data_IF_355600661690
#
_entry.id   IF_355600661690
#
_cell.length_a   1.000
_cell.length_b   1.000
_cell.length_c   1.000
_cell.angle_alpha   90.00
_cell.angle_beta   90.00
_cell.angle_gamma   90.00
#
_symmetry.space_group_name_H-M   'P 1'
#
loop_
_entity.id
_entity.type
_entity.pdbx_description
1 polymer ?
#
# COMPACT_ATOMS: atom_id res chain seq x y z
N UNK A 1 -15.00 -0.71 6.77
CA UNK A 1 -15.48 -0.69 8.17
C UNK A 1 -17.26 -0.80 8.23
N UNK A 2 -17.88 -1.49 8.39
CA UNK A 2 -19.23 -1.19 8.77
C UNK A 2 -19.66 -1.66 10.22
N UNK A 3 -18.77 -1.40 10.99
CA UNK A 3 -19.34 -1.84 12.65
C UNK A 3 -19.36 -0.59 13.13
N UNK A 4 -18.22 0.10 13.20
CA UNK A 4 -18.33 2.28 13.90
C UNK A 4 -19.87 2.57 13.53
N UNK A 5 -20.56 2.38 12.74
CA UNK A 5 -21.79 2.90 12.09
C UNK A 5 -23.31 2.48 12.94
N UNK A 6 -22.88 1.07 13.10
CA UNK A 6 -23.82 -0.03 14.14
C UNK A 6 -23.51 0.31 15.82
N UNK A 7 -22.43 1.00 16.34
CA UNK A 7 -22.35 1.51 17.31
C UNK A 7 -22.52 3.12 17.63
N UNK A 8 -23.11 3.66 16.38
CA UNK A 8 -23.48 4.42 17.09
C UNK A 8 -24.55 5.35 17.94
N UNK A 9 -24.46 5.97 19.03
CA UNK A 9 -25.73 6.28 19.35
C UNK A 9 -26.87 6.77 18.45
N UNK A 10 -28.35 7.09 18.60
CA UNK A 10 -29.03 7.90 17.55
C UNK A 10 -28.99 9.06 18.03
N UNK A 11 -28.78 9.58 19.56
CA UNK A 11 -28.08 10.69 19.82
C UNK A 11 -27.40 11.54 19.24
N UNK A 12 -27.91 13.07 18.70
CA UNK A 12 -27.39 14.05 17.69
C UNK A 12 -26.56 14.95 19.28
N UNK A 13 -25.21 15.18 18.88
CA UNK A 13 -24.89 17.09 20.24
C UNK A 13 -25.01 17.40 19.05
N UNK A 14 -26.04 18.66 19.39
CA UNK A 14 -26.46 20.15 18.89
C UNK A 14 -25.27 20.94 18.82
N UNK A 15 -24.55 21.68 17.66
CA UNK A 15 -23.70 22.55 17.88
C UNK A 15 -23.54 23.21 18.72
N UNK A 16 -24.33 23.99 19.21
CA UNK A 16 -24.47 25.19 20.27
C UNK A 16 -24.10 24.46 21.30
N UNK A 17 -24.54 23.01 22.26
CA UNK A 17 -24.21 21.92 22.93
C UNK A 17 -22.40 21.90 23.04
N UNK A 18 -22.24 21.51 21.95
CA UNK A 18 -20.55 20.98 21.52
C UNK A 18 -19.83 22.24 21.83
N UNK A 19 -19.82 22.79 21.30
CA UNK A 19 -19.15 24.31 21.32
C UNK A 19 -19.08 25.46 22.69
N UNK A 20 -20.07 24.78 23.46
CA UNK A 20 -19.77 25.26 25.02
C UNK A 20 -18.74 24.64 25.59
N UNK A 21 -17.74 23.67 25.15
CA UNK A 21 -17.50 22.42 26.14
C UNK A 21 -15.85 22.72 24.93
N UNK A 22 -15.98 22.66 23.82
CA UNK A 22 -14.90 22.26 22.90
C UNK A 22 -14.95 23.62 21.79
N UNK A 23 -13.79 24.16 21.70
CA UNK A 23 -13.08 24.76 20.75
C UNK A 23 -13.51 24.77 19.52
N UNK A 24 -14.00 26.14 18.53
CA UNK A 24 -14.69 26.25 17.34
C UNK A 24 -13.39 25.78 16.60
N UNK A 25 -12.11 25.76 16.39
CA UNK A 25 -11.38 25.12 15.51
C UNK A 25 -11.16 23.91 15.53
N UNK A 26 -11.31 22.67 16.78
CA UNK A 26 -11.88 21.64 16.66
C UNK A 26 -13.03 21.54 15.82
N UNK A 27 -14.10 21.98 16.34
CA UNK A 27 -15.60 21.30 15.33
C UNK A 27 -15.10 21.60 14.24
N UNK A 28 -14.78 22.60 13.67
CA UNK A 28 -14.08 23.09 12.36
C UNK A 28 -13.16 22.38 12.08
N UNK A 29 -12.19 21.46 12.44
CA UNK A 29 -11.59 20.03 11.59
C UNK A 29 -12.16 18.84 11.62
N UNK A 30 -13.22 18.85 12.36
CA UNK A 30 -14.31 17.44 12.23
C UNK A 30 -15.48 17.77 11.03
N UNK A 31 -15.47 18.80 10.14
CA UNK A 31 -16.31 19.54 9.56
C UNK A 31 -18.19 19.99 10.19
N UNK A 32 -17.48 20.11 11.48
CA UNK A 32 -19.05 20.29 12.28
C UNK A 32 -18.86 21.99 12.35
N UNK A 33 -20.17 22.24 11.68
CA UNK A 33 -20.58 23.85 11.89
C UNK A 33 -21.74 23.94 12.38
N UNK A 34 -21.87 25.53 12.51
CA UNK A 34 -23.65 25.43 12.84
C UNK A 34 -24.94 25.36 11.70
N UNK A 35 -24.56 25.61 10.36
CA UNK A 35 -24.75 25.02 8.81
C UNK A 35 -24.62 23.76 8.57
N UNK A 36 -23.67 23.32 9.06
CA UNK A 36 -23.00 22.01 8.45
C UNK A 36 -23.92 20.99 7.94
N UNK A 37 -23.25 20.11 6.72
CA UNK A 37 -24.07 18.79 6.71
C UNK A 37 -23.45 17.21 7.93
N UNK A 38 -23.19 18.23 8.55
CA UNK A 38 -21.85 17.23 9.84
C UNK A 38 -22.58 16.82 10.75
N UNK A 39 -22.82 15.78 11.72
CA UNK A 39 -23.84 15.45 12.37
C UNK A 39 -22.75 14.83 13.17
N UNK A 40 -22.65 15.11 15.05
CA UNK A 40 -21.56 14.64 15.86
C UNK A 40 -22.39 13.72 16.82
N UNK A 41 -21.77 12.40 16.73
CA UNK A 41 -22.97 11.58 17.64
C UNK A 41 -21.78 10.61 18.59
N UNK A 42 -22.26 10.97 20.01
CA UNK A 42 -21.16 10.16 21.01
C UNK A 42 -21.13 8.36 20.68
N UNK A 43 -19.76 8.17 20.91
CA UNK A 43 -19.44 6.43 20.98
C UNK A 43 -19.18 6.15 22.41
N UNK A 44 -18.91 6.55 23.12
CA UNK A 44 -18.59 6.00 24.58
C UNK A 44 -18.04 7.36 25.44
N UNK A 45 -17.41 6.95 26.81
CA UNK A 45 -17.07 7.87 27.47
C UNK A 45 -16.23 6.93 28.57
N UNK A 46 -14.65 6.83 28.78
CA UNK A 46 -13.55 7.00 29.76
C UNK A 46 -13.63 7.63 30.66
N UNK A 47 -13.35 7.09 31.96
CA UNK A 47 -13.10 8.17 32.61
C UNK A 47 -11.98 7.27 33.70
N UNK A 48 -10.78 8.34 34.05
CA UNK A 48 -9.55 8.11 34.47
C UNK A 48 -9.22 9.12 35.60
N UNK A 49 -9.83 8.45 36.97
CA UNK A 49 -9.81 9.46 37.87
C UNK A 49 -10.32 10.76 38.00
N UNK A 50 -10.31 11.90 37.71
CA UNK A 50 -10.91 13.47 37.44
C UNK A 50 -10.55 13.64 35.62
N UNK A 51 -10.09 12.74 35.10
CA UNK A 51 -9.41 12.75 33.62
C UNK A 51 -11.03 12.57 32.77
N UNK A 52 -11.36 12.96 32.25
CA UNK A 52 -12.52 12.52 31.36
C UNK A 52 -12.38 12.69 29.29
N UNK A 53 -12.44 11.10 29.02
CA UNK A 53 -12.01 10.95 27.24
C UNK A 53 -13.44 10.67 26.64
N UNK A 54 -14.02 11.47 25.65
CA UNK A 54 -15.43 11.22 25.45
C UNK A 54 -15.04 10.83 23.67
N UNK A 55 -15.34 9.89 23.47
CA UNK A 55 -15.32 9.22 21.92
C UNK A 55 -16.53 9.52 21.46
N UNK A 56 -16.48 9.78 20.00
CA UNK A 56 -17.46 10.68 18.79
C UNK A 56 -17.05 9.96 17.66
N UNK A 57 -18.31 10.42 16.63
CA UNK A 57 -18.16 10.24 15.46
C UNK A 57 -18.58 11.52 14.67
N UNK A 58 -17.75 12.04 13.88
CA UNK A 58 -18.54 12.92 13.23
C UNK A 58 -18.59 12.63 11.57
N UNK A 59 -19.99 12.73 11.07
CA UNK A 59 -20.83 11.88 9.99
C UNK A 59 -21.36 12.85 9.48
N UNK A 60 -21.04 12.45 7.46
CA UNK A 60 -21.36 13.81 6.89
C UNK A 60 -22.45 12.58 5.75
N UNK A 61 -24.22 12.75 5.85
CA UNK A 61 -24.68 11.64 5.12
C UNK A 61 -23.60 10.42 5.43
N UNK A 62 -24.18 8.94 4.62
CA UNK A 62 -23.86 7.49 4.84
C UNK A 62 -22.17 7.45 4.58
N UNK A 63 -21.79 8.37 4.03
CA UNK A 63 -20.27 7.52 3.14
C UNK A 63 -19.27 8.34 3.79
N UNK A 64 -19.38 9.23 4.63
CA UNK A 64 -17.93 9.88 5.59
C UNK A 64 -18.29 10.28 6.95
N UNK A 65 -17.89 9.21 7.49
CA UNK A 65 -17.01 9.08 9.10
C UNK A 65 -15.97 9.34 9.71
N UNK A 66 -15.55 10.14 10.68
CA UNK A 66 -14.68 10.71 10.91
C UNK A 66 -14.58 10.25 12.84
N UNK A 67 -13.88 8.96 12.67
CA UNK A 67 -13.91 8.59 14.23
C UNK A 67 -13.04 9.76 15.30
N UNK A 68 -13.36 10.23 16.54
CA UNK A 68 -11.98 10.88 16.61
C UNK A 68 -12.54 11.10 18.92
N UNK A 69 -11.32 11.66 19.23
CA UNK A 69 -11.12 11.65 21.40
C UNK A 69 -11.23 13.00 21.42
N UNK A 70 -11.92 13.18 22.46
CA UNK A 70 -11.83 14.85 22.84
C UNK A 70 -11.34 14.21 25.08
N UNK A 71 -10.51 15.18 24.87
CA UNK A 71 -9.85 14.66 25.69
C UNK A 71 -9.69 16.31 27.30
N UNK A 72 -10.44 16.12 28.41
CA UNK A 72 -10.94 16.58 29.25
C UNK A 72 -10.22 16.73 30.82
N UNK A 73 -9.48 17.59 30.50
CA UNK A 73 -8.38 17.22 32.60
C UNK A 73 -9.34 17.36 33.74
N UNK A 74 -8.51 17.09 34.56
CA UNK A 74 -9.13 16.92 35.71
C UNK A 74 -10.20 18.17 36.66
N UNK A 75 -9.76 19.41 35.84
CA UNK A 75 -11.01 20.85 36.07
C UNK A 75 -11.86 20.24 35.51
N UNK A 76 -12.11 19.18 34.04
CA UNK A 76 -13.47 18.95 33.33
C UNK A 76 -12.99 20.10 32.01
N UNK A 77 -12.31 21.01 31.68
CA UNK A 77 -11.88 21.91 31.30
C UNK A 77 -11.42 21.04 29.59
N UNK A 78 -12.35 21.23 28.43
CA UNK A 78 -11.21 20.90 26.99
C UNK A 78 -9.64 21.13 27.08
N UNK A 79 -8.85 19.92 26.87
CA UNK A 79 -7.34 20.00 26.67
C UNK A 79 -6.85 19.74 25.15
N UNK A 80 -7.35 18.41 25.09
CA UNK A 80 -6.81 18.31 23.69
C UNK A 80 -8.08 17.18 22.85
N UNK A 81 -7.87 16.93 21.78
CA UNK A 81 -8.31 15.91 20.72
C UNK A 81 -7.74 15.45 19.73
N UNK A 82 -8.15 13.92 19.58
CA UNK A 82 -7.06 13.44 18.34
C UNK A 82 -8.24 12.93 17.21
N UNK A 83 -7.71 12.84 16.00
CA UNK A 83 -8.37 12.16 15.16
C UNK A 83 -8.62 10.49 14.94
N UNK A 84 -9.05 9.73 15.43
CA UNK A 84 -8.97 8.54 15.23
C UNK A 84 -8.74 7.58 14.48
N UNK A 85 -9.95 7.53 13.23
CA UNK A 85 -10.10 6.81 12.61
C UNK A 85 -10.94 8.18 11.36
N UNK A 86 -10.71 7.42 10.10
CA UNK A 86 -11.35 8.14 8.89
C UNK A 86 -11.39 7.57 7.63
N UNK A 87 -12.64 7.34 6.94
CA UNK A 87 -13.07 6.63 5.84
C UNK A 87 -13.46 7.37 4.86
N UNK A 88 -13.09 8.72 4.86
CA UNK A 88 -12.63 9.52 3.75
C UNK A 88 -11.92 9.08 2.80
N UNK A 89 -10.85 8.12 2.87
CA UNK A 89 -9.59 7.60 1.97
C UNK A 89 -10.09 6.44 1.24
N UNK A 90 -9.83 6.45 -0.24
CA UNK A 90 -9.92 5.16 -1.25
C UNK A 90 -8.66 4.64 -1.02
N UNK A 91 -7.46 4.49 -0.27
CA UNK A 91 -6.36 3.52 -0.08
C UNK A 91 -6.39 2.12 -0.65
N UNK A 92 -7.27 1.75 -0.16
CA UNK A 92 -7.56 0.22 0.04
C UNK A 92 -6.90 -0.05 1.00
N UNK A 93 -6.90 0.60 2.45
CA UNK A 93 -6.41 0.05 3.94
C UNK A 93 -7.69 -0.16 4.75
N UNK A 94 -7.74 -0.80 5.20
CA UNK A 94 -8.95 -1.43 6.05
C UNK A 94 -8.18 -0.85 7.62
N UNK A 95 -9.13 -0.02 8.02
CA UNK A 95 -9.06 0.56 9.53
C UNK A 95 -9.62 0.42 10.92
N UNK A 96 -8.74 -0.01 12.06
CA UNK A 96 -9.46 -0.09 13.33
C UNK A 96 -8.86 0.29 13.84
N UNK A 97 -9.50 0.89 15.19
CA UNK A 97 -9.07 1.55 16.59
C UNK A 97 -9.38 0.47 17.70
N UNK A 98 -8.69 0.22 18.62
CA UNK A 98 -8.13 -0.93 19.72
C UNK A 98 -7.87 0.03 21.51
N UNK A 99 -8.89 0.21 22.07
CA UNK A 99 -8.93 1.32 22.89
C UNK A 99 -8.70 0.32 24.76
N UNK A 100 -7.53 0.29 25.51
CA UNK A 100 -7.40 -0.45 26.29
C UNK A 100 -7.96 0.15 28.05
N UNK A 101 -7.99 -0.52 28.66
CA UNK A 101 -7.95 0.26 30.23
C UNK A 101 -7.30 1.58 30.66
N UNK A 102 -6.14 1.48 30.45
CA UNK A 102 -4.99 2.73 30.59
C UNK A 102 -4.87 3.88 29.72
N UNK A 103 -5.69 4.21 29.21
CA UNK A 103 -6.41 4.73 27.70
C UNK A 103 -5.60 5.09 26.83
N UNK A 104 -5.27 4.05 26.48
CA UNK A 104 -4.29 4.18 25.05
C UNK A 104 -5.02 3.73 23.92
N UNK A 105 -4.99 4.40 22.91
CA UNK A 105 -5.74 4.62 20.98
C UNK A 105 -5.08 4.14 20.09
N UNK A 106 -5.25 2.75 20.02
CA UNK A 106 -4.39 2.20 19.27
C UNK A 106 -4.88 2.19 17.79
N UNK A 107 -4.75 2.97 16.68
CA UNK A 107 -4.88 2.93 15.35
C UNK A 107 -4.20 2.13 14.56
N UNK A 108 -5.25 1.01 13.87
CA UNK A 108 -4.04 -0.17 12.78
C UNK A 108 -4.84 0.06 11.39
N UNK A 109 -4.00 0.35 10.71
CA UNK A 109 -3.89 0.42 9.37
C UNK A 109 -3.46 -0.85 8.71
N UNK A 110 -4.41 -1.56 8.23
CA UNK A 110 -3.83 -2.60 7.16
C UNK A 110 -4.28 -3.47 5.94
N UNK A 111 -3.40 -3.59 4.95
CA UNK A 111 -3.73 -3.76 3.70
C UNK A 111 -3.17 -4.98 3.42
N UNK A 112 -3.92 -5.78 2.79
CA UNK A 112 -3.36 -7.29 2.16
C UNK A 112 -2.47 -7.17 1.02
N UNK A 113 -1.44 -7.38 0.73
CA UNK A 113 -0.55 -7.64 -0.66
C UNK A 113 -0.75 -8.53 -1.34
N UNK A 114 -0.54 -9.51 -0.92
CA UNK A 114 -1.08 -11.26 -1.28
C UNK A 114 -1.61 -12.01 -0.40
N UNK A 115 -1.67 -13.35 -0.26
CA UNK A 115 -2.16 -14.10 0.14
C UNK A 115 -1.94 -14.87 1.50
N UNK A 116 -0.36 -14.42 1.68
CA UNK A 116 0.19 -14.92 2.97
C UNK A 116 0.98 -13.47 3.81
N UNK A 117 1.09 -12.15 2.81
CA UNK A 117 1.59 -11.00 2.95
C UNK A 117 0.41 -9.62 3.03
N UNK A 118 0.52 -9.11 4.84
CA UNK A 118 -0.60 -7.90 5.37
C UNK A 118 0.78 -6.74 5.39
N UNK A 119 0.60 -5.54 4.74
CA UNK A 119 1.11 -4.67 5.63
C UNK A 119 0.50 -3.92 6.92
N UNK A 120 1.17 -3.49 7.65
CA UNK A 120 0.39 -2.72 8.53
C UNK A 120 0.98 -1.55 9.35
N UNK A 121 0.53 -0.94 9.68
CA UNK A 121 0.77 0.38 10.71
C UNK A 121 0.23 0.67 11.78
N UNK A 122 0.42 0.13 13.33
CA UNK A 122 -0.02 0.69 14.10
C UNK A 122 0.50 1.73 14.66
N UNK A 123 -0.28 3.06 15.16
CA UNK A 123 0.28 4.04 15.99
C UNK A 123 -0.99 3.90 17.50
N UNK A 124 -0.15 4.56 18.48
CA UNK A 124 -0.56 4.06 19.81
C UNK A 124 -0.69 5.51 20.29
N UNK A 125 -1.74 6.07 20.48
CA UNK A 125 -1.93 7.54 21.46
C UNK A 125 -1.98 7.30 22.75
N UNK A 126 -1.59 8.23 23.64
CA UNK A 126 -2.21 8.44 25.22
C UNK A 126 -1.86 9.68 25.41
N UNK A 127 -2.15 10.08 26.79
CA UNK A 127 -2.30 11.60 27.23
C UNK A 127 -1.07 11.28 27.78
N UNK A 128 -0.01 12.08 27.55
CA UNK A 128 1.12 12.50 28.59
C UNK A 128 1.22 14.03 29.32
N UNK A 129 1.55 13.46 31.14
CA UNK A 129 1.08 14.59 31.90
C UNK A 129 1.45 16.11 31.26
N UNK A 130 0.61 17.02 30.85
CA UNK A 130 0.35 18.45 30.47
C UNK A 130 1.01 18.37 28.96
N UNK A 131 1.12 17.50 27.91
CA UNK A 131 1.04 17.94 26.58
C UNK A 131 -0.34 17.24 25.58
N UNK A 132 -1.30 16.56 26.26
CA UNK A 132 -2.47 16.60 25.34
C UNK A 132 -1.90 14.93 24.71
N UNK A 133 -2.67 14.63 23.92
CA UNK A 133 -2.62 13.08 23.06
C UNK A 133 -0.90 12.77 22.85
N UNK A 134 -0.22 12.15 23.04
CA UNK A 134 1.16 12.05 22.22
C UNK A 134 1.19 11.04 21.36
N UNK A 135 2.00 10.05 20.68
CA UNK A 135 2.28 9.04 19.77
C UNK A 135 3.41 8.40 21.31
N UNK A 136 2.23 7.41 21.69
CA UNK A 136 3.72 6.54 22.82
C UNK A 136 4.45 5.81 21.66
N UNK A 137 3.96 4.76 20.64
CA UNK A 137 4.30 3.65 20.24
C UNK A 137 3.65 3.99 18.90
N UNK A 138 4.73 3.23 17.63
CA UNK A 138 4.82 3.62 15.71
C UNK A 138 5.22 2.08 15.64
N UNK A 139 4.34 0.79 15.40
CA UNK A 139 5.04 -0.18 14.85
C UNK A 139 4.56 -0.53 13.49
N UNK A 140 5.19 -0.77 12.38
CA UNK A 140 4.95 -0.76 11.24
C UNK A 140 6.32 -1.59 10.26
N UNK A 141 5.29 -2.43 9.30
CA UNK A 141 6.17 -3.43 8.17
C UNK A 141 5.34 -2.56 6.62
N UNK A 142 5.67 -1.61 7.03
CA UNK A 142 5.36 -0.81 5.50
C UNK A 142 6.56 -1.22 4.73
N UNK A 143 7.60 -0.41 5.63
CA UNK A 143 9.12 -0.88 4.85
C UNK A 143 9.41 -1.47 4.15
N UNK A 144 9.16 -3.03 5.17
CA UNK A 144 9.38 -4.53 4.72
C UNK A 144 8.59 -4.21 3.43
N UNK A 145 7.56 -4.22 3.37
CA UNK A 145 6.30 -4.04 2.17
C UNK A 145 6.85 -3.33 1.52
N UNK A 146 7.47 -1.64 1.48
CA UNK A 146 8.39 -1.24 0.04
C UNK A 146 9.48 -1.35 -0.18
N UNK A 147 10.27 -2.11 0.69
CA UNK A 147 11.55 -2.55 0.46
C UNK A 147 11.66 -4.18 -0.88
N UNK A 148 10.44 -4.44 -1.07
CA UNK A 148 10.26 -5.00 -2.55
C UNK A 148 9.99 -4.70 -3.33
N UNK A 149 10.01 -2.92 -3.73
CA UNK A 149 10.30 -2.31 -4.65
C UNK A 149 11.45 -2.62 -5.45
N UNK A 150 12.11 -3.86 -6.18
CA UNK A 150 12.85 -4.17 -6.65
C UNK A 150 13.12 -3.58 -8.44
N UNK A 151 14.20 -2.10 -7.94
CA UNK A 151 14.69 -1.61 -9.07
C UNK A 151 15.24 -2.41 -10.23
N UNK A 152 14.65 -1.76 -11.18
CA UNK A 152 14.84 -3.06 -12.75
C UNK A 152 16.08 -2.04 -13.32
N UNK A 153 17.00 -2.52 -13.08
CA UNK A 153 18.72 -1.50 -13.87
C UNK A 153 18.23 -1.69 -15.39
N UNK A 154 17.56 -2.28 -16.15
CA UNK A 154 17.32 -1.97 -17.71
C UNK A 154 15.77 -1.52 -18.56
N UNK A 155 15.23 -0.69 -16.81
CA UNK A 155 13.78 -0.15 -17.74
C UNK A 155 14.04 1.04 -18.51
N UNK A 156 14.65 1.68 -18.57
CA UNK A 156 15.48 2.14 -19.29
C UNK A 156 15.38 2.21 -20.89
N UNK A 157 15.81 1.12 -21.08
CA UNK A 157 16.09 0.66 -22.40
C UNK A 157 15.61 0.13 -23.44
N UNK A 158 15.49 0.63 -24.65
CA UNK A 158 14.47 -0.23 -25.83
C UNK A 158 13.60 -1.69 -25.34
N UNK A 159 12.12 -0.94 -26.24
CA UNK A 159 11.67 -1.78 -25.72
C UNK A 159 10.76 -1.93 -27.03
N UNK A 160 11.22 -2.47 -28.41
CA UNK A 160 10.59 -2.29 -30.04
C UNK A 160 10.38 -3.52 -30.33
N UNK A 161 11.19 -5.07 -29.48
CA UNK A 161 10.94 -6.22 -30.09
C UNK A 161 9.36 -7.04 -29.35
N UNK A 162 9.33 -8.05 -29.92
CA UNK A 162 8.35 -8.32 -29.88
C UNK A 162 8.05 -9.07 -28.18
N UNK A 163 8.59 -9.33 -27.94
CA UNK A 163 9.10 -10.23 -26.82
C UNK A 163 9.87 -9.14 -26.06
N UNK A 164 10.34 -7.80 -25.98
CA UNK A 164 10.44 -7.18 -24.94
C UNK A 164 9.43 -6.43 -24.35
N UNK A 165 9.68 -6.33 -22.72
CA UNK A 165 8.78 -6.06 -21.66
C UNK A 165 8.77 -6.17 -20.43
N UNK A 166 8.41 -5.55 -19.46
CA UNK A 166 8.00 -6.51 -18.21
C UNK A 166 7.08 -7.51 -18.24
N UNK A 167 7.42 -8.70 -17.45
CA UNK A 167 6.92 -9.87 -17.14
C UNK A 167 6.89 -9.97 -15.55
N UNK A 168 5.41 -10.39 -14.88
CA UNK A 168 5.43 -9.82 -13.39
C UNK A 168 4.69 -11.10 -13.69
N UNK A 169 4.54 -11.98 -12.13
CA UNK A 169 3.79 -12.37 -11.22
C UNK A 169 3.38 -11.88 -9.75
N UNK A 170 2.27 -11.94 -9.56
CA UNK A 170 1.46 -10.93 -8.27
C UNK A 170 2.44 -10.01 -7.89
N UNK A 171 2.91 -8.84 -9.04
CA UNK A 171 3.46 -7.58 -8.92
C UNK A 171 4.75 -7.69 -8.11
N UNK A 172 5.26 -8.89 -7.44
CA UNK A 172 6.34 -9.20 -6.42
C UNK A 172 7.79 -9.38 -7.44
N UNK A 173 7.63 -10.36 -8.61
CA UNK A 173 8.24 -11.09 -9.30
C UNK A 173 8.40 -9.99 -10.92
N UNK A 174 9.68 -10.16 -11.02
CA UNK A 174 10.09 -9.33 -12.17
C UNK A 174 10.91 -9.81 -13.30
N UNK A 175 10.37 -10.25 -14.38
CA UNK A 175 11.63 -10.43 -15.32
C UNK A 175 11.55 -9.63 -16.47
N UNK A 176 12.49 -9.14 -17.06
CA UNK A 176 12.54 -8.14 -18.15
C UNK A 176 13.37 -7.55 -19.03
N UNK A 177 12.70 -8.01 -19.84
CA UNK A 177 13.37 -8.04 -21.06
C UNK A 177 13.33 -6.69 -22.44
N UNK A 178 14.87 -6.34 -22.66
CA UNK A 178 15.00 -5.00 -23.64
C UNK A 178 15.76 -5.99 -24.80
N UNK A 179 15.04 -4.97 -25.43
CA UNK A 179 15.95 -5.07 -27.13
C UNK A 179 17.24 -5.59 -26.84
N UNK A 180 17.86 -6.41 -27.34
CA UNK A 180 19.73 -6.46 -27.74
C UNK A 180 20.46 -6.79 -28.92
N UNK A 181 21.34 -7.01 -29.27
CA UNK A 181 21.89 -6.75 -30.50
C UNK A 181 20.90 -6.95 -32.08
N UNK A 182 20.06 -7.74 -31.93
CA UNK A 182 19.03 -7.96 -32.84
C UNK A 182 17.83 -8.63 -32.88
N UNK A 183 16.90 -8.93 -33.18
CA UNK A 183 15.73 -9.32 -32.51
C UNK A 183 15.18 -10.99 -32.35
N UNK A 184 16.54 -11.74 -32.39
CA UNK A 184 17.32 -12.73 -31.49
C UNK A 184 17.83 -12.62 -30.31
N UNK A 185 18.08 -11.74 -30.12
CA UNK A 185 18.78 -11.55 -28.65
C UNK A 185 18.19 -10.39 -27.70
N UNK A 186 18.65 -10.94 -26.70
CA UNK A 186 17.61 -10.13 -25.24
C UNK A 186 18.23 -9.65 -24.11
N UNK A 187 18.48 -8.45 -23.81
CA UNK A 187 18.98 -8.11 -22.27
C UNK A 187 17.72 -8.76 -21.44
N UNK A 188 18.67 -9.72 -20.69
CA UNK A 188 17.90 -10.07 -19.07
C UNK A 188 18.16 -9.39 -17.87
N UNK A 189 16.83 -8.91 -16.99
CA UNK A 189 16.84 -8.99 -15.72
C UNK A 189 15.69 -9.30 -15.25
N UNK A 190 16.27 -10.75 -14.08
CA UNK A 190 15.51 -11.21 -13.68
C UNK A 190 15.44 -11.80 -11.86
N UNK A 191 14.84 -10.98 -11.49
CA UNK A 191 14.54 -10.81 -9.74
C UNK A 191 13.59 -11.92 -9.75
N UNK A 192 13.92 -12.99 -8.26
CA UNK A 192 12.95 -13.80 -8.00
C UNK A 192 12.88 -14.62 -6.46
N UNK A 193 12.33 -14.57 -5.96
CA UNK A 193 12.00 -14.71 -4.92
C UNK A 193 10.57 -15.69 -3.98
N UNK A 194 10.70 -17.10 -4.03
CA UNK A 194 9.74 -17.90 -3.51
C UNK A 194 9.73 -17.70 -1.57
N UNK A 195 11.04 -17.50 -1.11
CA UNK A 195 11.33 -17.41 0.60
C UNK A 195 12.41 -16.96 0.93
N UNK A 196 12.88 -17.22 2.30
CA UNK A 196 14.25 -16.28 2.82
C UNK A 196 15.66 -16.97 2.25
N UNK A 197 14.98 -18.63 2.17
CA UNK A 197 16.28 -19.19 1.38
C UNK A 197 16.56 -19.48 -0.40
N UNK A 198 15.41 -18.91 -0.80
CA UNK A 198 15.19 -18.96 -2.51
C UNK A 198 14.82 -17.20 -2.83
N UNK A 199 16.19 -16.63 -2.76
CA UNK A 199 16.10 -15.45 -3.73
C UNK A 199 17.34 -15.28 -4.32
N UNK A 200 16.98 -14.54 -5.56
CA UNK A 200 18.45 -14.40 -6.29
C UNK A 200 17.89 -13.58 -7.33
N UNK A 201 19.39 -13.14 -8.20
CA UNK A 201 19.11 -12.16 -9.07
C UNK A 201 20.06 -12.72 -10.37
N UNK A 202 19.35 -12.78 -11.92
CA UNK A 202 19.97 -12.86 -12.82
C UNK A 202 19.88 -11.68 -13.67
N UNK A 203 21.45 -10.96 -14.37
CA UNK A 203 21.77 -10.39 -15.32
C UNK A 203 22.26 -10.82 -16.96
N UNK A 204 21.97 -10.36 -17.74
CA UNK A 204 22.76 -10.78 -18.81
C UNK A 204 22.38 -10.79 -20.31
N UNK A 205 22.54 -11.59 -21.22
CA UNK A 205 21.58 -11.85 -22.69
C UNK A 205 21.20 -13.40 -22.68
N UNK A 206 20.06 -13.41 -23.21
CA UNK A 206 18.95 -14.27 -23.52
C UNK A 206 19.22 -14.51 -25.45
N UNK A 207 19.29 -15.65 -25.67
CA UNK A 207 19.32 -15.82 -27.06
C UNK A 207 18.45 -16.85 -27.36
N UNK A 208 17.37 -16.45 -28.76
CA UNK A 208 16.14 -17.29 -29.48
C UNK A 208 17.08 -18.60 -29.65
N UNK A 209 16.81 -19.52 -29.25
CA UNK A 209 16.72 -21.08 -30.15
C UNK A 209 15.67 -20.99 -30.96
N UNK A 210 14.57 -20.89 -30.63
CA UNK A 210 13.35 -20.75 -31.68
C UNK A 210 12.65 -19.98 -31.54
N UNK A 211 11.44 -20.00 -32.46
CA UNK A 211 10.59 -17.91 -32.10
C UNK A 211 9.87 -17.96 -30.78
N UNK A 212 10.16 -19.40 -30.20
CA UNK A 212 9.07 -19.18 -28.74
C UNK A 212 10.10 -19.49 -27.72
N UNK A 213 11.25 -20.08 -28.12
CA UNK A 213 12.44 -20.15 -26.80
C UNK A 213 13.60 -20.19 -26.99
N UNK A 214 14.04 -18.96 -26.04
CA UNK A 214 15.37 -18.70 -25.59
C UNK A 214 16.04 -18.98 -24.24
N UNK A 215 17.13 -18.93 -24.19
CA UNK A 215 18.20 -19.33 -23.34
C UNK A 215 19.47 -18.71 -22.99
N UNK A 216 19.36 -18.70 -21.46
CA UNK A 216 20.28 -18.09 -20.70
C UNK A 216 21.63 -19.15 -20.46
N UNK A 217 22.98 -18.73 -20.84
CA UNK A 217 24.17 -19.66 -20.37
C UNK A 217 25.41 -18.39 -20.14
N UNK A 218 26.05 -18.44 -19.25
CA UNK A 218 26.69 -17.96 -18.70
C UNK A 218 28.17 -18.89 -18.99
N UNK A 219 29.23 -18.10 -20.15
CA UNK A 219 30.43 -19.26 -20.85
C UNK A 219 31.02 -19.87 -19.33
N UNK A 220 31.35 -20.70 -19.37
CA UNK A 220 31.86 -21.78 -18.48
C UNK A 220 30.83 -22.04 -17.56
N UNK A 221 29.97 -21.89 -17.46
CA UNK A 221 28.53 -22.08 -15.91
C UNK A 221 27.90 -24.05 -16.67
N UNK A 222 27.95 -24.83 -16.29
CA UNK A 222 26.50 -25.56 -16.54
C UNK A 222 25.15 -25.37 -16.31
N UNK A 223 24.32 -24.07 -15.69
CA UNK A 223 23.78 -23.52 -15.28
C UNK A 223 22.81 -22.88 -16.68
N UNK A 224 21.85 -24.17 -17.60
CA UNK A 224 21.05 -23.48 -18.21
C UNK A 224 19.77 -22.99 -18.00
N UNK A 225 18.97 -22.03 -18.51
CA UNK A 225 17.97 -20.93 -17.97
C UNK A 225 16.96 -21.24 -19.50
N UNK A 226 15.86 -21.87 -19.57
CA UNK A 226 14.79 -22.36 -20.93
C UNK A 226 13.85 -21.42 -20.36
N UNK A 227 13.78 -19.92 -21.57
CA UNK A 227 12.30 -19.38 -21.52
C UNK A 227 11.45 -19.39 -22.48
N UNK A 228 10.65 -19.81 -21.99
CA UNK A 228 9.27 -20.70 -23.37
C UNK A 228 8.03 -19.67 -23.49
N UNK A 229 7.94 -19.04 -24.46
CA UNK A 229 7.06 -18.00 -25.00
C UNK A 229 5.76 -18.49 -25.45
N UNK A 230 4.25 -17.69 -24.73
CA UNK A 230 3.38 -18.09 -25.31
C UNK A 230 2.52 -17.00 -24.89
N UNK A 231 2.12 -16.74 -26.22
CA UNK A 231 1.23 -15.16 -26.20
C UNK A 231 1.66 -14.26 -25.33
N UNK A 232 1.02 -13.66 -24.38
CA UNK A 232 1.28 -12.83 -23.41
C UNK A 232 2.48 -13.40 -22.05
N UNK A 233 2.75 -14.90 -21.99
CA UNK A 233 2.72 -15.46 -20.80
C UNK A 233 4.91 -16.06 -21.28
N UNK A 234 5.54 -15.68 -20.36
CA UNK A 234 6.87 -16.62 -20.44
C UNK A 234 6.79 -17.61 -19.27
N UNK A 235 7.71 -19.02 -19.95
CA UNK A 235 7.73 -20.06 -18.61
C UNK A 235 9.15 -20.20 -18.66
N UNK A 236 9.78 -19.92 -17.07
CA UNK A 236 11.07 -19.61 -17.05
C UNK A 236 11.12 -21.67 -16.41
N UNK A 237 12.49 -22.30 -17.04
CA UNK A 237 12.59 -23.22 -16.72
C UNK A 237 14.07 -23.74 -16.60
N UNK A 238 14.66 -23.83 -15.73
CA UNK A 238 15.96 -24.29 -14.79
C UNK A 238 15.74 -25.62 -15.62
N UNK A 239 17.19 -25.86 -16.25
CA UNK A 239 18.02 -27.01 -17.01
C UNK A 239 19.20 -27.69 -15.94
N UNK A 240 19.24 -28.92 -15.41
CA UNK A 240 19.75 -29.29 -14.47
C UNK A 240 19.23 -28.85 -12.80
N UNK A 241 20.55 -28.23 -11.92
CA UNK A 241 20.29 -28.17 -10.56
C UNK A 241 21.39 -26.88 -10.28
N UNK A 242 21.03 -25.99 -11.07
CA UNK A 242 22.04 -24.44 -11.11
C UNK A 242 21.48 -23.92 -9.97
N UNK A 243 20.39 -24.33 -9.50
CA UNK A 243 20.24 -23.72 -7.67
C UNK A 243 21.42 -23.82 -6.60
N UNK A 244 21.85 -25.07 -6.81
CA UNK A 244 23.23 -25.41 -6.04
C UNK A 244 24.41 -24.83 -6.04
N UNK A 245 24.55 -24.40 -7.51
CA UNK A 245 26.11 -24.25 -7.99
C UNK A 245 25.93 -22.34 -7.30
N UNK A 246 24.62 -21.53 -7.26
CA UNK A 246 24.55 -20.05 -6.56
C UNK A 246 23.79 -19.83 -5.04
N UNK A 247 23.85 -20.79 -4.32
CA UNK A 247 23.40 -21.15 -2.65
C UNK A 247 22.33 -20.62 -3.27
N UNK A 248 21.56 -20.90 -3.71
CA UNK A 248 20.08 -20.86 -4.07
C UNK A 248 19.48 -22.20 -4.13
N UNK A 249 18.52 -22.31 -2.63
CA UNK A 249 17.96 -23.67 -2.48
C UNK A 249 16.71 -24.26 -2.83
N UNK A 250 16.61 -23.68 -4.14
CA UNK A 250 15.25 -24.18 -5.17
C UNK A 250 15.51 -23.48 -6.71
N UNK A 251 14.74 -24.78 -7.29
CA UNK A 251 14.01 -24.74 -8.39
C UNK A 251 13.41 -23.58 -9.03
N UNK A 252 14.12 -22.97 -10.34
CA UNK A 252 13.51 -22.22 -10.90
C UNK A 252 12.43 -22.59 -11.67
N UNK A 253 11.43 -22.55 -11.68
CA UNK A 253 10.30 -23.53 -12.87
C UNK A 253 9.10 -22.43 -12.20
N UNK A 254 8.67 -21.48 -12.98
CA UNK A 254 7.60 -20.45 -12.76
C UNK A 254 7.45 -20.32 -14.30
N UNK A 255 6.01 -19.20 -14.37
CA UNK A 255 5.40 -18.69 -15.20
C UNK A 255 5.18 -17.63 -14.91
N UNK A 256 5.49 -16.40 -16.00
CA UNK A 256 5.14 -15.02 -15.81
C UNK A 256 4.14 -14.06 -16.72
N UNK A 257 3.42 -13.23 -16.86
CA UNK A 257 2.56 -12.48 -17.80
C UNK A 257 3.37 -11.43 -17.88
N UNK A 258 2.91 -10.80 -19.40
CA UNK A 258 3.69 -9.30 -19.94
C UNK A 258 2.44 -8.72 -19.61
N UNK A 259 3.57 -7.42 -18.91
CA UNK A 259 2.52 -5.74 -18.00
C UNK A 259 2.12 -5.36 -19.36
N UNK A 260 0.87 -4.74 -19.24
CA UNK A 260 0.31 -3.99 -20.21
C UNK A 260 0.70 -2.95 -20.74
N UNK A 261 1.58 -2.66 -21.47
CA UNK A 261 2.20 -1.01 -21.70
C UNK A 261 0.49 -0.08 -21.36
N UNK A 262 1.03 0.74 -20.63
CA UNK A 262 0.44 2.06 -20.65
C UNK A 262 0.86 3.05 -21.56
N UNK A 263 0.40 2.52 -22.42
CA UNK A 263 0.86 3.58 -23.86
C UNK A 263 0.13 4.94 -23.72
N UNK A 264 1.08 5.99 -23.18
CA UNK A 264 1.03 7.35 -23.22
C UNK A 264 0.42 8.45 -24.10
N UNK A 265 -0.92 8.80 -23.66
CA UNK A 265 -1.23 9.77 -24.59
C UNK A 265 -0.57 10.66 -25.43
N UNK A 266 0.09 10.61 -26.44
CA UNK A 266 1.09 11.51 -27.39
C UNK A 266 -0.46 12.47 -27.93
N UNK A 267 0.18 13.81 -27.48
CA UNK A 267 -0.80 14.74 -28.11
C UNK A 267 -1.19 14.95 -29.30
N UNK A 268 -2.33 15.56 -29.63
CA UNK A 268 -3.08 15.78 -30.72
C UNK A 268 -2.98 17.37 -30.49
N UNK A 269 -2.04 18.23 -30.63
CA UNK A 269 -2.11 19.58 -31.57
C UNK A 269 -2.52 19.21 -32.66
N UNK A 270 -3.38 19.93 -33.03
CA UNK A 270 -4.46 19.79 -34.27
C UNK A 270 -4.64 21.13 -34.22
N UNK A 271 -3.65 22.16 -34.58
CA UNK A 271 -3.99 23.24 -35.29
C UNK A 271 -5.23 23.11 -36.41
N UNK A 272 -6.25 23.97 -36.00
CA UNK A 272 -7.06 24.64 -36.75
C UNK A 272 -7.17 25.39 -37.22
N UNK A 273 -6.39 26.39 -38.59
CA UNK A 273 -6.58 27.37 -39.35
C UNK A 273 -8.17 28.01 -39.04
N UNK A 274 -8.37 29.33 -38.67
CA UNK A 274 -8.92 30.15 -38.96
C UNK A 274 -9.14 30.68 -41.02
N UNK A 275 -9.99 30.56 -41.24
CA UNK A 275 -9.96 31.63 -42.39
C UNK A 275 -11.76 31.81 -42.29
N UNK A 276 -11.83 33.52 -42.01
CA UNK A 276 -12.08 34.15 -42.72
C UNK A 276 -13.73 34.29 -43.30
#
# INVERSE_FOLDING_TARGET
DTSMARRMDTLTIGYKAFIQFVPDSVAQALGYTANGKWSVHPLGRIEKGKETYLLGVAKQGDKKLTAFILYFNEQQKFADWQQLLDNTGKDGYKQSLTVNKEPTFTQVREKKISSSETAFTRNSFAVLTQNGFSLIMQETNEDKARAATIVNPIDTLPQTYSLSGDYTKEGKFLLSLRDGANENDYRLFYYFEKNADCKGEIKGNIKLVSPKKAVYQKSGDPCVIEFSFAGSEVKVKEQGNCGNYRGIKCQINDTYRKKKSSVGNKGNSGSTRKKS
#
